data_IF_864300326515
#
_entry.id   IF_864300326515
#
_cell.length_a   1.000
_cell.length_b   1.000
_cell.length_c   1.000
_cell.angle_alpha   90.00
_cell.angle_beta   90.00
_cell.angle_gamma   90.00
#
_symmetry.space_group_name_H-M   'P 1'
#
loop_
_entity.id
_entity.type
_entity.pdbx_description
1 polymer ?
#
# COMPACT_ATOMS: atom_id res chain seq x y z
N UNK A 1 -43.71 2.54 -29.73
CA UNK A 1 -43.15 2.79 -28.37
C UNK A 1 -41.70 3.42 -29.36
N UNK A 2 -41.27 4.04 -28.38
CA UNK A 2 -39.63 5.05 -29.02
C UNK A 2 -38.26 4.42 -28.40
N UNK A 3 -37.18 3.85 -29.18
CA UNK A 3 -36.38 3.65 -29.33
C UNK A 3 -35.91 5.24 -28.31
N UNK A 4 -35.45 4.71 -27.47
CA UNK A 4 -34.46 6.08 -25.99
C UNK A 4 -33.08 5.10 -26.06
N UNK A 5 -32.07 5.94 -26.40
CA UNK A 5 -30.47 5.87 -26.53
C UNK A 5 -30.14 7.43 -25.47
N UNK A 6 -28.80 6.73 -24.90
CA UNK A 6 -28.19 7.68 -23.72
C UNK A 6 -27.40 8.62 -24.49
N UNK A 7 -26.87 9.87 -24.49
CA UNK A 7 -25.62 10.64 -25.20
C UNK A 7 -24.34 9.73 -25.51
N UNK A 8 -24.24 8.63 -24.51
CA UNK A 8 -22.70 8.02 -24.82
C UNK A 8 -23.39 6.65 -25.81
N UNK A 9 -24.28 6.42 -25.79
CA UNK A 9 -24.94 5.08 -27.38
C UNK A 9 -24.99 5.93 -28.47
N UNK A 10 -25.61 7.36 -28.69
CA UNK A 10 -26.08 8.41 -29.81
C UNK A 10 -24.71 8.73 -30.43
N UNK A 11 -23.40 8.71 -29.63
CA UNK A 11 -22.08 8.92 -30.03
C UNK A 11 -21.44 8.17 -30.46
N UNK A 12 -21.32 7.22 -29.48
CA UNK A 12 -20.66 5.88 -30.41
C UNK A 12 -21.51 5.38 -31.58
N UNK A 13 -22.72 5.70 -32.04
CA UNK A 13 -23.65 5.29 -33.26
C UNK A 13 -22.64 6.07 -33.92
N UNK A 14 -22.69 7.51 -33.72
CA UNK A 14 -22.41 8.50 -34.82
C UNK A 14 -20.90 8.24 -35.45
N UNK A 15 -20.26 7.92 -34.41
CA UNK A 15 -18.80 7.55 -34.53
C UNK A 15 -18.30 6.35 -35.85
N UNK A 16 -19.50 5.72 -35.84
CA UNK A 16 -19.78 3.86 -36.79
C UNK A 16 -20.67 4.06 -37.56
N UNK A 17 -21.17 5.99 -38.28
CA UNK A 17 -21.69 6.38 -39.27
C UNK A 17 -23.03 5.44 -39.42
N UNK A 18 -23.59 5.15 -38.39
CA UNK A 18 -25.24 4.68 -38.13
C UNK A 18 -25.60 5.54 -37.46
N UNK A 19 -26.74 5.66 -38.66
CA UNK A 19 -28.23 5.90 -37.77
C UNK A 19 -29.40 5.15 -37.66
N UNK A 20 -29.70 5.08 -36.18
CA UNK A 20 -31.26 4.07 -35.96
C UNK A 20 -32.71 4.88 -36.17
N UNK A 21 -33.61 4.11 -36.41
CA UNK A 21 -34.56 4.45 -36.50
C UNK A 21 -35.47 4.51 -35.23
N UNK A 22 -36.33 6.28 -34.75
CA UNK A 22 -36.23 6.23 -33.44
C UNK A 22 -37.66 5.24 -32.87
N UNK A 23 -38.69 4.94 -34.26
CA UNK A 23 -40.02 4.47 -34.09
C UNK A 23 -39.52 2.67 -33.35
N UNK A 24 -39.92 1.50 -32.82
CA UNK A 24 -40.35 0.64 -32.71
C UNK A 24 -40.91 -0.58 -33.66
N UNK A 25 -40.71 -1.66 -34.07
CA UNK A 25 -39.63 -2.27 -33.90
C UNK A 25 -38.26 -2.32 -34.78
N UNK A 26 -36.76 -2.34 -34.55
CA UNK A 26 -35.97 -2.95 -34.75
C UNK A 26 -36.11 -3.83 -35.78
N UNK A 27 -35.24 -3.29 -36.96
CA UNK A 27 -34.68 -5.04 -37.93
C UNK A 27 -33.57 -5.41 -36.55
N UNK A 28 -33.39 -6.65 -37.31
CA UNK A 28 -32.34 -7.93 -36.74
C UNK A 28 -31.09 -7.21 -36.38
N UNK A 29 -31.18 -6.70 -37.80
CA UNK A 29 -29.25 -6.12 -38.17
C UNK A 29 -29.35 -4.50 -37.33
N UNK A 30 -30.47 -3.60 -37.32
CA UNK A 30 -30.26 -2.80 -36.11
C UNK A 30 -30.34 -2.82 -34.56
N UNK A 31 -30.52 -3.93 -34.08
CA UNK A 31 -30.74 -4.76 -33.23
C UNK A 31 -29.48 -5.14 -32.54
N UNK A 32 -28.61 -5.99 -33.69
CA UNK A 32 -27.54 -6.36 -33.57
C UNK A 32 -26.45 -5.00 -33.47
N UNK A 33 -26.48 -4.31 -34.10
CA UNK A 33 -25.60 -2.63 -34.14
C UNK A 33 -25.99 -2.22 -32.27
N UNK A 34 -27.44 -1.94 -31.87
CA UNK A 34 -27.38 -0.97 -30.56
C UNK A 34 -26.61 -2.42 -29.50
N UNK A 35 -27.20 -3.74 -29.19
CA UNK A 35 -26.20 -4.44 -28.44
C UNK A 35 -24.87 -4.59 -28.76
N UNK A 36 -23.80 -4.10 -29.99
CA UNK A 36 -22.68 -4.06 -29.94
C UNK A 36 -22.18 -2.62 -29.52
N UNK A 37 -23.18 -1.66 -29.37
CA UNK A 37 -22.61 -0.24 -28.89
C UNK A 37 -22.74 -0.72 -27.79
N UNK A 38 -24.16 -0.95 -26.99
CA UNK A 38 -24.07 -1.25 -25.52
C UNK A 38 -22.93 -1.89 -25.06
N UNK A 39 -22.28 -3.22 -25.63
CA UNK A 39 -21.33 -3.96 -25.23
C UNK A 39 -19.96 -3.59 -25.14
N UNK A 40 -20.00 -2.40 -25.96
CA UNK A 40 -18.30 -1.26 -25.81
C UNK A 40 -18.53 -0.79 -25.29
N UNK A 41 -19.44 -0.03 -24.77
CA UNK A 41 -19.93 0.94 -23.41
C UNK A 41 -19.56 0.21 -22.04
N UNK A 42 -20.48 -0.81 -21.55
CA UNK A 42 -20.08 -1.67 -20.43
C UNK A 42 -18.60 -2.27 -21.04
N UNK A 43 -18.14 -2.67 -21.41
CA UNK A 43 -16.38 -3.52 -21.43
C UNK A 43 -15.83 -1.87 -21.13
N UNK A 44 -16.08 -0.75 -21.70
CA UNK A 44 -14.96 0.32 -21.40
C UNK A 44 -15.10 0.45 -19.89
N UNK A 45 -16.18 0.75 -19.57
CA UNK A 45 -16.24 0.77 -18.31
C UNK A 45 -15.98 -0.60 -16.95
N UNK A 46 -16.23 -1.79 -17.36
CA UNK A 46 -15.12 -2.80 -17.03
C UNK A 46 -13.63 -2.68 -17.05
N UNK A 47 -13.31 -2.04 -17.90
CA UNK A 47 -11.62 -1.81 -18.01
C UNK A 47 -11.19 -0.87 -17.65
N UNK A 48 -12.58 0.35 -17.43
CA UNK A 48 -11.67 1.56 -16.37
C UNK A 48 -11.76 0.77 -14.91
N UNK A 49 -12.37 0.50 -14.38
CA UNK A 49 -12.45 -0.02 -13.09
C UNK A 49 -11.77 -1.36 -12.87
N UNK A 50 -11.67 -2.08 -13.78
CA UNK A 50 -9.84 -3.13 -13.38
C UNK A 50 -9.06 -2.64 -13.32
N UNK A 51 -8.56 -1.39 -14.22
CA UNK A 51 -7.72 -0.58 -14.28
C UNK A 51 -7.56 0.51 -13.03
N UNK A 52 -8.62 0.97 -12.29
CA UNK A 52 -8.25 1.30 -11.18
C UNK A 52 -8.24 0.47 -10.14
N UNK A 53 -8.62 -0.54 -9.97
CA UNK A 53 -8.72 -1.49 -8.94
C UNK A 53 -7.20 -2.27 -9.30
N UNK A 54 -6.42 -1.65 -9.97
CA UNK A 54 -5.04 -2.49 -10.05
C UNK A 54 -4.41 -1.31 -9.48
N UNK A 55 -4.70 -0.24 -9.80
CA UNK A 55 -4.03 0.92 -9.32
C UNK A 55 -3.70 1.30 -8.07
N UNK A 56 -5.03 1.12 -7.39
CA UNK A 56 -5.48 1.13 -5.53
C UNK A 56 -4.66 0.13 -4.94
N UNK A 57 -4.86 -1.24 -5.52
CA UNK A 57 -3.87 -2.23 -5.30
C UNK A 57 -2.56 -2.40 -4.97
N UNK A 58 -1.59 -1.26 -6.11
CA UNK A 58 -0.07 -1.25 -6.53
C UNK A 58 -0.05 -0.13 -5.19
N UNK A 59 -0.73 1.09 -5.30
CA UNK A 59 -0.85 1.87 -3.69
C UNK A 59 -0.35 1.55 -2.73
N UNK A 60 -1.60 0.95 -2.72
CA UNK A 60 -1.78 0.21 -1.08
C UNK A 60 -0.82 -0.14 -0.89
N UNK A 61 0.06 -1.73 -2.03
CA UNK A 61 0.92 -2.21 -1.75
C UNK A 61 2.81 -1.34 -1.24
N UNK A 62 2.51 -0.62 -2.30
CA UNK A 62 3.47 0.90 -2.09
C UNK A 62 3.50 1.04 -0.43
N UNK A 63 2.28 1.68 0.28
CA UNK A 63 1.90 2.35 1.35
C UNK A 63 2.11 1.07 2.37
N UNK A 64 2.32 -0.06 2.68
CA UNK A 64 2.09 -1.10 3.27
C UNK A 64 4.02 -1.13 3.21
N UNK A 65 4.51 -1.41 2.21
CA UNK A 65 5.81 -1.12 2.41
C UNK A 65 6.50 -0.13 2.84
N UNK A 66 6.47 1.03 2.81
CA UNK A 66 6.67 2.68 3.43
C UNK A 66 6.28 2.63 4.58
N UNK A 67 5.08 2.04 5.33
CA UNK A 67 4.98 2.09 6.97
C UNK A 67 5.62 0.99 7.23
N UNK A 68 6.08 -0.29 6.58
CA UNK A 68 6.88 -1.18 7.02
C UNK A 68 7.99 -0.92 7.73
N UNK A 69 8.91 -0.25 6.52
CA UNK A 69 10.39 0.51 6.24
C UNK A 69 9.96 1.22 7.28
N UNK A 70 9.33 2.25 7.16
CA UNK A 70 9.31 3.14 8.56
C UNK A 70 9.66 2.48 10.23
N UNK A 71 8.79 1.88 9.99
CA UNK A 71 8.82 1.27 11.67
C UNK A 71 9.76 0.56 11.58
N UNK A 72 10.23 -0.34 10.74
CA UNK A 72 11.52 -1.57 10.58
C UNK A 72 13.00 -0.36 11.04
N UNK A 73 12.92 1.05 10.06
CA UNK A 73 13.99 2.11 10.78
C UNK A 73 13.67 2.77 12.01
N UNK A 74 12.89 2.99 12.80
CA UNK A 74 12.52 3.54 14.45
C UNK A 74 13.09 2.05 14.89
N UNK A 75 12.97 0.89 14.48
CA UNK A 75 12.73 -0.10 16.05
C UNK A 75 14.68 -0.66 15.34
N UNK A 76 15.49 -0.23 14.65
CA UNK A 76 16.66 -0.33 14.45
C UNK A 76 17.39 0.53 15.38
N UNK A 77 16.89 1.91 14.93
CA UNK A 77 17.30 2.91 15.80
C UNK A 77 17.45 2.47 17.61
N UNK A 78 16.01 2.32 17.78
CA UNK A 78 15.98 1.45 19.24
C UNK A 78 16.42 0.78 19.70
N UNK A 79 16.80 -0.40 18.85
CA UNK A 79 18.01 -1.22 19.24
C UNK A 79 19.16 -0.69 19.38
N UNK A 80 19.65 0.47 18.49
CA UNK A 80 21.03 0.44 18.50
C UNK A 80 21.60 1.56 20.07
N UNK A 81 20.35 2.62 20.24
CA UNK A 81 20.33 3.32 21.54
C UNK A 81 20.39 2.09 22.76
N UNK A 82 19.99 1.39 22.74
CA UNK A 82 19.53 0.03 24.04
C UNK A 82 21.12 -0.59 24.06
N UNK A 83 21.48 -0.81 22.57
CA UNK A 83 22.95 -1.32 23.25
C UNK A 83 23.83 -1.05 23.44
N UNK A 84 24.17 0.57 23.12
CA UNK A 84 24.62 2.25 23.56
C UNK A 84 24.57 1.81 25.27
N UNK A 85 23.42 2.13 25.47
CA UNK A 85 22.66 1.94 26.67
C UNK A 85 23.79 0.99 27.57
N UNK A 86 22.95 -0.31 27.37
CA UNK A 86 23.93 -1.48 27.83
C UNK A 86 25.39 -1.64 28.17
N UNK A 87 25.72 -1.68 27.26
CA UNK A 87 27.87 -1.45 26.44
C UNK A 87 27.68 -0.43 27.85
N UNK A 88 26.87 0.94 28.34
CA UNK A 88 27.74 2.13 29.00
C UNK A 88 27.58 1.24 30.38
N UNK A 89 26.16 0.80 30.98
CA UNK A 89 26.11 0.22 31.95
C UNK A 89 26.92 -0.86 32.52
N UNK A 90 27.28 -1.76 31.56
CA UNK A 90 28.46 -2.92 31.70
C UNK A 90 29.67 -2.34 31.99
N UNK A 91 29.92 -1.22 31.15
CA UNK A 91 31.31 -0.55 31.81
C UNK A 91 31.09 0.05 33.02
N UNK A 92 30.08 0.47 33.47
CA UNK A 92 29.92 0.96 34.77
C UNK A 92 30.21 0.08 36.27
N UNK A 93 28.90 -1.01 36.00
CA UNK A 93 29.43 -2.48 36.48
C UNK A 93 30.84 -2.94 36.98
N UNK A 94 31.62 -2.83 35.61
CA UNK A 94 32.72 -3.89 35.70
C UNK A 94 33.90 -2.60 36.91
N UNK A 95 33.96 -1.69 36.14
CA UNK A 95 34.59 -0.35 37.32
C UNK A 95 33.99 -0.18 38.54
N UNK A 96 32.68 -0.75 38.94
CA UNK A 96 31.91 -0.70 40.34
C UNK A 96 32.90 -1.92 40.95
N UNK A 97 32.83 -3.09 40.19
CA UNK A 97 33.31 -4.16 40.70
C UNK A 97 35.11 -4.24 40.94
N UNK A 98 35.53 -3.82 40.32
CA UNK A 98 36.77 -3.15 40.32
C UNK A 98 37.34 -2.67 41.26
N UNK A 99 37.16 -1.54 41.67
CA UNK A 99 36.72 -0.40 42.73
C UNK A 99 36.45 -1.51 43.92
N UNK A 100 35.32 -2.42 44.17
CA UNK A 100 35.02 -3.37 45.78
C UNK A 100 36.04 -3.84 45.93
N UNK A 101 36.65 -4.66 44.94
CA UNK A 101 37.74 -5.49 44.71
C UNK A 101 39.60 -4.92 45.60
N UNK A 102 39.51 -4.07 44.91
CA UNK A 102 40.11 -3.30 45.21
C UNK A 102 40.41 -2.65 46.76
N UNK A 103 39.24 -2.13 47.48
CA UNK A 103 39.04 -2.12 48.45
C UNK A 103 39.00 -3.54 49.84
N UNK A 104 38.50 -4.34 48.94
CA UNK A 104 38.60 -5.36 49.90
C UNK A 104 40.02 -6.10 50.37
N UNK A 105 40.83 -6.07 48.78
CA UNK A 105 42.15 -5.98 49.07
C UNK A 105 42.92 -5.25 50.43
N UNK A 106 42.83 -4.27 50.41
CA UNK A 106 43.22 -3.28 51.39
C UNK A 106 42.74 -3.15 52.79
N UNK A 107 41.60 -3.46 52.84
CA UNK A 107 41.43 -4.14 54.30
C UNK A 107 41.66 -5.53 54.80
N UNK A 108 42.32 -6.23 54.46
CA UNK A 108 43.16 -7.70 54.46
C UNK A 108 44.39 -7.05 54.75
N UNK A 109 44.88 -6.40 54.29
CA UNK A 109 46.45 -5.75 54.22
C UNK A 109 46.42 -5.21 56.00
N UNK A 110 45.55 -4.63 56.10
CA UNK A 110 45.49 -3.74 57.88
C UNK A 110 45.29 -4.58 58.86
N UNK A 111 44.63 -6.19 58.52
CA UNK A 111 44.69 -6.95 59.45
C UNK A 111 46.16 -8.05 60.15
N UNK A 112 47.24 -7.17 59.51
CA UNK A 112 48.78 -8.09 59.54
C UNK A 112 49.28 -6.99 59.71
N UNK A 113 48.77 -6.53 61.26
CA UNK A 113 49.84 -5.69 62.59
C UNK A 113 50.05 -6.22 63.49
#
# INVERSE_FOLDING_TARGET
>A
QQLRLTEEEKRLLAQEGVTLPNALPLTQAEERILKKVRRKIRNKQSAQDSRRRKKEYLDGLENRVAACSAQNQELRNRVQELEKLNGSLLRQLQALIKQTSNKAAQTSTCALV
#
